data_IF_916254985085
#
_entry.id   IF_916254985085
#
_cell.length_a   1.000
_cell.length_b   1.000
_cell.length_c   1.000
_cell.angle_alpha   90.00
_cell.angle_beta   90.00
_cell.angle_gamma   90.00
#
_symmetry.space_group_name_H-M   'P 1'
#
loop_
_entity.id
_entity.type
_entity.pdbx_description
1 polymer ?
#
# COMPACT_ATOMS: atom_id res chain seq x y z
N UNK A 1 -16.58 -4.86 -16.16
CA UNK A 1 -16.08 -5.82 -16.79
C UNK A 1 -16.73 -7.15 -15.40
N UNK A 2 -17.28 -8.10 -16.28
CA UNK A 2 -18.02 -8.87 -15.61
C UNK A 2 -16.82 -10.35 -15.99
N UNK A 3 -16.20 -10.82 -14.27
CA UNK A 3 -15.83 -11.80 -14.14
C UNK A 3 -16.54 -13.16 -14.67
N UNK A 4 -16.03 -14.16 -15.50
CA UNK A 4 -16.44 -15.68 -16.11
C UNK A 4 -16.43 -16.37 -14.81
N UNK A 5 -16.83 -17.43 -14.66
CA UNK A 5 -17.09 -18.29 -13.44
C UNK A 5 -16.14 -19.03 -13.94
N UNK A 6 -14.96 -19.17 -14.50
CA UNK A 6 -13.65 -19.69 -14.15
C UNK A 6 -12.48 -18.77 -13.60
N UNK A 7 -12.97 -17.28 -14.13
CA UNK A 7 -12.07 -16.17 -13.31
C UNK A 7 -12.48 -16.23 -12.19
N UNK A 8 -13.71 -16.24 -11.56
CA UNK A 8 -14.07 -15.87 -10.46
C UNK A 8 -13.68 -17.60 -9.35
N UNK A 9 -13.55 -18.48 -10.18
CA UNK A 9 -13.12 -19.77 -9.12
C UNK A 9 -11.75 -19.72 -8.86
N UNK A 10 -11.00 -19.00 -10.08
CA UNK A 10 -9.32 -18.77 -9.52
C UNK A 10 -9.21 -17.70 -8.63
N UNK A 11 -9.70 -17.01 -8.61
CA UNK A 11 -9.76 -15.74 -6.88
C UNK A 11 -9.84 -16.10 -6.01
N UNK A 12 -11.18 -16.93 -6.26
CA UNK A 12 -11.87 -17.28 -4.45
C UNK A 12 -10.65 -18.96 -4.21
N UNK A 13 -9.92 -19.60 -5.28
CA UNK A 13 -8.80 -20.54 -4.78
C UNK A 13 -7.14 -19.66 -4.49
N UNK A 14 -7.44 -18.88 -4.87
CA UNK A 14 -6.02 -17.83 -4.33
C UNK A 14 -5.97 -17.33 -3.65
N UNK A 15 -7.63 -16.94 -2.41
CA UNK A 15 -7.82 -16.63 -1.74
C UNK A 15 -7.71 -17.29 -0.70
N UNK A 16 -7.93 -18.87 -0.92
CA UNK A 16 -8.19 -19.89 0.11
C UNK A 16 -6.57 -20.63 -0.18
N UNK A 17 -5.79 -20.39 -1.28
CA UNK A 17 -4.48 -21.71 -0.79
C UNK A 17 -3.46 -20.02 -0.20
N UNK A 18 -3.38 -18.96 0.04
CA UNK A 18 -2.68 -18.08 0.38
C UNK A 18 -2.16 -17.32 -0.86
N UNK A 19 -1.90 -15.70 -0.95
CA UNK A 19 -1.33 -14.84 -1.76
C UNK A 19 0.08 -14.16 -1.08
N UNK A 20 0.79 -13.42 -1.35
CA UNK A 20 1.64 -12.88 -1.25
C UNK A 20 1.94 -12.09 0.06
N UNK A 21 1.60 -12.50 1.13
CA UNK A 21 1.15 -11.93 2.76
C UNK A 21 2.64 -11.36 2.85
N UNK A 22 4.10 -12.05 2.71
CA UNK A 22 5.54 -11.76 2.72
C UNK A 22 5.63 -10.80 2.40
N UNK A 23 5.59 -10.55 0.88
CA UNK A 23 5.77 -9.41 0.37
C UNK A 23 5.20 -8.25 0.45
N UNK A 24 3.75 -8.30 0.78
CA UNK A 24 2.63 -7.11 1.40
C UNK A 24 4.02 -6.65 2.52
N UNK A 25 3.73 -7.47 3.52
CA UNK A 25 4.66 -7.21 4.99
C UNK A 25 6.10 -6.61 4.61
N UNK A 26 6.58 -7.14 3.78
CA UNK A 26 7.76 -6.63 3.55
C UNK A 26 8.17 -5.08 2.65
N UNK A 27 7.44 -5.06 2.19
CA UNK A 27 6.95 -3.76 1.03
C UNK A 27 5.62 -2.42 2.16
N UNK A 28 5.19 -2.70 2.88
CA UNK A 28 4.66 -2.03 3.98
C UNK A 28 6.17 -1.88 4.98
N UNK A 29 6.40 -2.19 5.68
CA UNK A 29 7.71 -2.57 6.29
C UNK A 29 8.95 -1.56 6.06
N UNK A 30 9.20 -1.64 4.40
CA UNK A 30 10.22 -0.82 4.16
C UNK A 30 9.81 0.50 3.51
N UNK A 31 8.59 0.75 3.10
CA UNK A 31 8.01 1.97 2.85
C UNK A 31 7.77 2.59 4.59
N UNK A 32 7.41 2.23 5.56
CA UNK A 32 7.13 2.74 6.68
C UNK A 32 8.59 3.12 7.43
N UNK A 33 9.35 2.14 7.52
CA UNK A 33 10.87 2.33 8.06
C UNK A 33 11.60 3.56 7.14
N UNK A 34 11.43 3.74 5.76
CA UNK A 34 11.74 4.80 4.96
C UNK A 34 11.04 6.33 5.17
N UNK A 35 9.78 6.03 5.31
CA UNK A 35 8.97 7.27 5.64
C UNK A 35 9.35 7.98 6.91
N UNK A 36 9.36 6.96 7.91
CA UNK A 36 9.78 7.41 9.23
C UNK A 36 11.18 8.18 9.41
N UNK A 37 12.23 7.12 8.74
CA UNK A 37 13.84 7.86 8.43
C UNK A 37 13.69 9.42 8.04
N UNK A 38 12.96 9.75 7.15
CA UNK A 38 12.48 11.26 6.24
C UNK A 38 11.95 12.07 7.30
N UNK A 39 11.09 11.54 7.81
CA UNK A 39 10.10 12.20 8.90
C UNK A 39 11.12 12.93 10.28
N UNK A 40 11.75 11.70 10.52
CA UNK A 40 12.65 12.03 12.02
C UNK A 40 14.18 13.52 11.20
N UNK A 41 14.17 13.10 10.32
CA UNK A 41 15.67 13.63 9.51
C UNK A 41 14.92 15.87 9.42
N UNK A 42 13.47 15.02 9.13
CA UNK A 42 12.99 16.36 8.64
C UNK A 42 12.55 16.99 10.32
N UNK A 43 12.26 16.90 11.05
CA UNK A 43 12.47 17.37 12.49
C UNK A 43 13.86 17.20 13.28
N UNK A 44 14.69 16.76 12.60
CA UNK A 44 15.73 16.84 14.18
C UNK A 44 16.80 17.30 13.15
N UNK A 45 17.02 17.25 11.95
CA UNK A 45 18.29 17.95 11.44
C UNK A 45 17.93 18.23 10.34
N UNK A 46 16.89 18.94 9.72
CA UNK A 46 17.22 19.66 8.35
C UNK A 46 17.45 21.07 8.81
N UNK A 47 17.19 21.89 10.37
CA UNK A 47 17.87 22.77 10.75
C UNK A 47 19.50 22.68 11.65
N UNK A 48 19.97 21.78 12.04
CA UNK A 48 20.59 21.27 12.77
C UNK A 48 21.47 20.31 11.99
N UNK A 49 22.16 20.72 10.98
CA UNK A 49 23.11 19.83 9.94
C UNK A 49 24.53 19.48 10.67
N UNK A 50 24.89 20.47 11.72
CA UNK A 50 26.05 20.26 12.63
C UNK A 50 26.18 19.01 13.63
N UNK A 51 25.01 18.59 13.54
CA UNK A 51 25.02 17.48 14.51
C UNK A 51 25.45 16.02 14.17
N UNK A 52 25.99 15.10 14.82
CA UNK A 52 27.43 13.90 14.11
C UNK A 52 25.61 13.08 12.94
N UNK A 53 24.84 12.62 13.91
CA UNK A 53 23.68 11.67 13.14
C UNK A 53 23.30 12.43 12.02
N UNK A 54 23.05 13.64 11.89
CA UNK A 54 22.93 14.49 10.62
C UNK A 54 23.93 14.31 9.43
N UNK A 55 25.04 14.85 10.00
CA UNK A 55 26.09 14.67 9.22
C UNK A 55 26.05 13.42 8.57
N UNK A 56 26.25 11.97 9.12
CA UNK A 56 26.02 10.87 8.62
C UNK A 56 25.26 10.42 7.67
N UNK A 57 24.12 10.74 8.02
CA UNK A 57 23.03 10.73 6.65
C UNK A 57 22.94 11.34 5.83
N UNK A 58 23.43 12.88 5.61
CA UNK A 58 23.86 13.59 4.57
C UNK A 58 25.10 12.97 3.50
N UNK A 59 26.38 12.64 4.01
CA UNK A 59 27.34 11.87 3.91
C UNK A 59 26.97 10.58 2.86
N UNK A 60 26.10 9.76 3.84
CA UNK A 60 25.81 8.88 3.37
C UNK A 60 24.33 8.99 1.63
N UNK A 61 24.11 9.98 1.63
CA UNK A 61 23.10 10.41 0.60
C UNK A 61 23.81 10.96 -0.52
N UNK A 62 24.97 12.00 -0.05
CA UNK A 62 25.55 12.51 -0.83
C UNK A 62 26.22 11.33 -2.11
N UNK A 63 26.83 10.28 -1.69
CA UNK A 63 27.37 9.07 -2.20
C UNK A 63 26.54 9.06 -3.51
N UNK A 64 25.23 9.61 -3.37
CA UNK A 64 23.88 9.29 -4.11
C UNK A 64 24.38 9.97 -5.54
N UNK A 65 24.36 11.41 -4.93
CA UNK A 65 24.49 12.40 -6.21
C UNK A 65 23.13 13.13 -5.61
N UNK A 66 22.67 12.89 -4.64
CA UNK A 66 20.97 13.10 -4.12
C UNK A 66 21.15 14.58 -3.65
N UNK A 67 19.94 15.14 -3.06
CA UNK A 67 19.91 15.81 -1.55
C UNK A 67 19.14 14.91 -1.34
N UNK A 68 18.90 15.11 0.40
CA UNK A 68 18.30 14.02 1.10
C UNK A 68 17.00 13.61 1.27
N UNK A 69 16.48 15.06 1.15
CA UNK A 69 14.41 15.12 0.80
C UNK A 69 14.78 14.53 -0.81
N UNK A 70 15.16 14.59 -1.85
CA UNK A 70 15.14 13.83 -2.78
C UNK A 70 15.27 12.48 -3.55
N UNK A 71 16.59 11.76 -2.59
CA UNK A 71 16.95 10.91 -2.13
C UNK A 71 15.25 9.76 -1.22
N UNK A 72 15.34 10.59 -0.41
CA UNK A 72 13.78 9.43 0.02
C UNK A 72 13.04 9.81 -0.51
N UNK A 73 12.79 10.63 -1.12
CA UNK A 73 10.96 10.67 -1.82
C UNK A 73 11.62 9.71 -2.99
N UNK A 74 12.67 9.71 -3.92
CA UNK A 74 12.91 8.63 -4.75
C UNK A 74 13.09 7.32 -4.54
N UNK A 75 13.40 7.17 -3.15
CA UNK A 75 13.57 5.95 -2.64
C UNK A 75 11.86 5.44 -2.46
N UNK A 76 11.17 6.13 -1.85
CA UNK A 76 9.62 5.99 -1.74
C UNK A 76 8.78 5.47 -2.42
N UNK A 77 9.18 6.19 -3.40
CA UNK A 77 7.89 6.05 -4.88
C UNK A 77 8.39 5.05 -5.68
N UNK A 78 10.15 4.32 -5.57
CA UNK A 78 10.64 3.26 -5.82
C UNK A 78 10.19 2.01 -5.22
N UNK A 79 9.71 1.94 -4.09
CA UNK A 79 9.41 1.03 -3.64
C UNK A 79 8.00 0.79 -3.57
N UNK A 80 7.02 1.98 -3.73
CA UNK A 80 5.82 2.01 -4.25
C UNK A 80 5.63 1.50 -6.07
N UNK A 81 6.41 1.82 -6.67
CA UNK A 81 6.56 1.07 -8.00
C UNK A 81 6.71 -0.37 -7.79
N UNK A 82 7.83 -1.16 -7.31
CA UNK A 82 7.80 -2.33 -6.65
C UNK A 82 6.89 -2.80 -6.26
N UNK A 83 6.55 -2.50 -5.16
CA UNK A 83 4.98 -3.16 -4.74
C UNK A 83 3.76 -3.28 -5.90
N UNK A 84 4.00 -2.10 -6.92
CA UNK A 84 3.13 -2.26 -7.63
C UNK A 84 3.53 -3.24 -8.54
N UNK A 85 4.72 -3.62 -9.02
CA UNK A 85 5.04 -4.51 -9.80
C UNK A 85 5.02 -6.33 -9.57
N UNK A 86 4.99 -6.48 -8.00
CA UNK A 86 5.13 -7.13 -7.63
C UNK A 86 3.38 -7.52 -7.29
N UNK A 87 2.37 -7.15 -6.62
CA UNK A 87 1.20 -6.78 -6.05
C UNK A 87 -0.01 -6.70 -6.80
N UNK A 88 0.05 -5.21 -7.97
CA UNK A 88 -0.75 -4.69 -8.37
C UNK A 88 -1.10 -5.70 -9.98
N UNK A 89 -2.58 -5.72 -10.06
CA UNK A 89 -3.41 -5.38 -11.62
C UNK A 89 -2.79 -4.69 -12.13
N UNK A 90 -2.54 -4.02 -13.65
CA UNK A 90 -2.00 -3.44 -14.60
C UNK A 90 -2.82 -2.34 -14.63
N UNK A 91 -4.17 -2.23 -14.45
CA UNK A 91 -5.32 -1.63 -14.44
C UNK A 91 -5.88 -0.66 -12.86
N UNK A 92 -5.26 -1.18 -11.71
CA UNK A 92 -5.16 -0.66 -10.65
C UNK A 92 -3.80 -0.03 -10.31
N UNK A 93 -3.10 0.23 -11.33
CA UNK A 93 -1.74 1.03 -11.38
C UNK A 93 -1.60 2.54 -11.42
N UNK A 94 -1.58 3.18 -10.06
CA UNK A 94 -2.15 5.13 -10.54
C UNK A 94 -1.10 5.52 -11.38
N UNK A 95 -1.34 6.48 -12.14
CA UNK A 95 -1.08 7.32 -13.08
C UNK A 95 0.39 7.74 -12.83
N UNK A 96 0.77 8.65 -11.36
CA UNK A 96 2.04 8.65 -11.01
C UNK A 96 3.27 7.72 -10.70
N UNK A 97 2.67 6.64 -10.76
CA UNK A 97 3.43 5.37 -10.71
C UNK A 97 4.26 5.29 -11.78
N UNK A 98 3.57 5.12 -12.87
CA UNK A 98 3.71 4.62 -14.43
C UNK A 98 4.38 5.89 -14.74
N UNK A 99 4.17 7.03 -14.77
CA UNK A 99 4.86 8.02 -14.57
C UNK A 99 6.15 7.95 -14.26
N UNK A 100 6.71 7.89 -12.78
CA UNK A 100 7.89 7.95 -12.08
C UNK A 100 8.38 6.74 -12.72
N UNK A 101 7.80 5.40 -12.96
CA UNK A 101 8.34 4.32 -13.47
C UNK A 101 8.99 4.44 -14.87
N UNK A 102 8.33 5.23 -15.80
CA UNK A 102 9.08 5.00 -16.93
C UNK A 102 10.29 6.25 -17.27
N UNK A 103 10.01 7.34 -16.55
CA UNK A 103 11.31 8.52 -16.31
C UNK A 103 12.13 7.67 -15.71
N UNK A 104 12.16 6.77 -14.61
CA UNK A 104 13.38 6.34 -14.20
C UNK A 104 13.89 5.13 -14.49
N UNK A 105 13.69 4.45 -15.89
CA UNK A 105 13.73 3.46 -16.03
C UNK A 105 13.50 2.10 -15.55
N UNK A 106 12.11 1.57 -14.52
CA UNK A 106 11.90 0.79 -13.98
C UNK A 106 10.56 -0.02 -15.25
N UNK A 107 11.60 -0.29 -16.18
CA UNK A 107 10.57 -1.11 -17.24
C UNK A 107 9.48 -2.75 -16.99
N UNK A 108 9.88 -3.07 -15.53
CA UNK A 108 9.18 -4.12 -15.57
C UNK A 108 7.14 -3.84 -14.99
N UNK A 109 7.35 -2.48 -14.62
CA UNK A 109 6.13 -2.15 -14.29
C UNK A 109 4.99 -2.19 -15.86
N UNK A 110 5.73 -1.56 -16.78
CA UNK A 110 5.27 -1.99 -18.28
C UNK A 110 4.67 -3.35 -18.47
N UNK A 111 5.49 -4.71 -17.93
CA UNK A 111 5.02 -5.68 -18.63
C UNK A 111 3.88 -6.12 -17.98
N UNK A 112 3.37 -5.51 -16.80
CA UNK A 112 2.03 -6.08 -16.17
C UNK A 112 0.92 -6.16 -17.12
N UNK A 113 0.80 -5.63 -18.49
CA UNK A 113 -0.28 -6.04 -19.30
C UNK A 113 -0.20 -7.29 -20.08
N UNK A 114 1.00 -7.79 -19.49
CA UNK A 114 1.50 -9.19 -20.58
C UNK A 114 1.31 -10.30 -19.53
N UNK A 115 0.75 -9.74 -18.03
CA UNK A 115 0.46 -11.53 -17.34
C UNK A 115 -0.97 -11.81 -17.63
N UNK A 116 -0.78 -13.05 -17.52
CA UNK A 116 -2.15 -13.87 -17.72
C UNK A 116 -3.26 -13.40 -16.96
N UNK A 117 -4.55 -14.01 -17.27
CA UNK A 117 -5.81 -13.43 -16.71
C UNK A 117 -5.82 -13.80 -15.10
N UNK A 118 -5.14 -14.91 -14.56
CA UNK A 118 -5.40 -15.79 -13.59
C UNK A 118 -4.51 -14.79 -12.49
N UNK A 119 -2.62 -14.52 -12.80
CA UNK A 119 -2.39 -14.14 -12.22
C UNK A 119 -2.27 -12.37 -11.65
N UNK A 120 -3.48 -11.64 -12.77
CA UNK A 120 -3.94 -10.00 -12.49
C UNK A 120 -4.96 -10.42 -11.87
N UNK A 121 -5.84 -11.58 -11.66
CA UNK A 121 -7.18 -11.99 -10.53
C UNK A 121 -6.43 -12.46 -9.16
N UNK A 122 -5.54 -13.19 -8.84
CA UNK A 122 -4.47 -13.11 -7.52
C UNK A 122 -3.95 -11.95 -7.27
N UNK A 123 -3.66 -10.91 -8.06
CA UNK A 123 -3.20 -9.48 -7.69
C UNK A 123 -4.39 -8.62 -7.31
N UNK A 124 -5.11 -8.62 -7.81
CA UNK A 124 -6.71 -8.34 -7.33
C UNK A 124 -7.36 -8.49 -5.88
N UNK A 125 -6.33 -9.68 -4.88
CA UNK A 125 -7.00 -9.92 -4.04
C UNK A 125 -5.51 -8.77 -2.51
N UNK A 126 -4.34 -9.03 -3.30
CA UNK A 126 -3.23 -9.05 -2.78
C UNK A 126 -3.29 -7.14 -2.81
N UNK A 127 -2.98 -6.38 -3.85
CA UNK A 127 -3.26 -5.32 -4.22
C UNK A 127 -3.75 -4.17 -3.36
N UNK A 128 -5.51 -4.20 -3.13
CA UNK A 128 -5.86 -3.92 -1.79
C UNK A 128 -6.05 -3.71 -0.47
N UNK A 129 -5.27 -4.59 -0.07
CA UNK A 129 -4.73 -4.86 1.08
C UNK A 129 -3.27 -3.96 0.86
N UNK A 130 -3.08 -4.00 0.75
CA UNK A 130 -1.69 -3.19 0.43
C UNK A 130 -1.80 -1.92 0.46
N UNK A 131 -2.52 -1.95 -0.36
CA UNK A 131 -3.18 -0.19 -0.61
C UNK A 131 -3.76 0.53 0.90
N UNK A 132 -4.96 -0.16 1.15
CA UNK A 132 -5.68 -0.07 2.33
C UNK A 132 -4.36 0.12 3.86
N UNK A 133 -3.82 -0.73 3.42
CA UNK A 133 -2.74 -0.79 4.84
C UNK A 133 -2.09 0.17 5.30
N UNK A 134 -1.59 0.69 3.48
CA UNK A 134 -0.43 1.66 3.10
C UNK A 134 -1.65 3.06 3.75
N UNK A 135 -2.22 3.18 3.23
CA UNK A 135 -3.35 4.53 3.58
C UNK A 135 -3.52 4.68 5.47
N UNK A 136 -3.65 3.45 5.94
CA UNK A 136 -4.30 3.42 7.26
C UNK A 136 -2.84 4.33 8.26
N UNK A 137 -1.23 3.41 7.61
CA UNK A 137 0.15 3.50 7.99
C UNK A 137 0.21 5.75 7.85
N UNK A 138 -0.29 5.62 6.60
CA UNK A 138 0.16 7.03 6.03
C UNK A 138 -0.79 8.44 6.80
N UNK A 139 -1.54 8.11 7.56
CA UNK A 139 -3.05 8.76 8.49
C UNK A 139 -2.31 9.39 9.64
N UNK A 140 -1.82 7.67 9.91
CA UNK A 140 -1.34 7.54 11.36
C UNK A 140 0.05 8.23 11.67
N UNK A 141 0.95 8.19 10.38
CA UNK A 141 2.37 9.14 10.33
C UNK A 141 2.03 10.90 10.22
N UNK A 142 0.59 10.75 9.86
CA UNK A 142 0.26 12.52 9.68
C UNK A 142 0.11 12.86 10.88
N UNK A 143 -1.04 12.15 11.89
CA UNK A 143 -1.32 12.41 12.87
C UNK A 143 -0.20 12.59 14.05
N UNK A 144 1.18 11.95 13.71
CA UNK A 144 1.64 11.83 14.96
C UNK A 144 2.63 13.12 14.96
N UNK A 145 3.07 13.54 13.51
CA UNK A 145 3.48 14.52 12.94
C UNK A 145 3.56 16.22 12.55
N UNK A 146 1.60 16.16 12.70
CA UNK A 146 0.38 17.04 12.81
C UNK A 146 1.16 17.61 14.33
N UNK A 147 0.95 17.16 15.76
CA UNK A 147 1.52 17.38 16.80
C UNK A 147 2.40 18.03 16.84
N UNK A 148 3.70 17.61 16.20
CA UNK A 148 4.71 18.32 17.03
C UNK A 148 5.16 19.72 15.57
N UNK A 149 4.50 19.62 14.41
CA UNK A 149 4.37 20.91 14.02
C UNK A 149 5.61 21.02 12.69
N UNK A 150 5.59 21.86 11.97
CA UNK A 150 6.95 22.11 11.01
C UNK A 150 7.42 21.34 9.91
N UNK A 151 8.31 21.43 9.43
CA UNK A 151 8.72 20.80 8.38
C UNK A 151 8.13 19.02 8.35
N UNK A 152 8.67 18.67 9.39
CA UNK A 152 8.03 17.04 8.97
C UNK A 152 6.56 16.98 9.13
N UNK A 153 5.77 17.68 9.51
CA UNK A 153 4.29 18.11 9.41
C UNK A 153 4.31 18.09 8.40
N UNK A 154 4.65 18.75 7.05
CA UNK A 154 4.14 19.09 5.86
C UNK A 154 5.03 18.10 5.08
N UNK A 155 6.14 17.22 5.16
CA UNK A 155 6.61 16.27 5.12
C UNK A 155 5.36 14.77 5.28
N UNK A 156 5.32 14.73 6.49
CA UNK A 156 3.63 13.80 6.49
C UNK A 156 2.86 13.76 5.65
N UNK A 157 2.14 15.15 5.66
CA UNK A 157 1.14 15.66 4.64
C UNK A 157 1.30 14.81 3.17
N UNK A 158 2.71 15.40 2.80
CA UNK A 158 3.19 15.23 1.31
C UNK A 158 3.24 13.52 1.12
N UNK A 159 3.78 13.09 1.94
CA UNK A 159 4.00 10.98 1.72
C UNK A 159 2.81 11.06 1.82
N UNK A 160 1.60 11.35 2.24
CA UNK A 160 0.19 10.67 2.51
C UNK A 160 -0.55 10.99 1.10
N UNK A 161 -0.74 12.77 0.63
CA UNK A 161 -1.32 12.81 -0.20
C UNK A 161 -0.62 12.78 -1.73
N UNK A 162 0.36 12.71 -1.75
CA UNK A 162 1.28 12.57 -2.99
C UNK A 162 1.17 11.48 -3.49
N UNK A 163 1.60 10.46 -2.41
CA UNK A 163 2.48 9.31 -2.55
C UNK A 163 0.93 8.30 -2.29
N UNK A 164 0.48 8.30 -0.82
CA UNK A 164 -0.34 7.25 -0.22
C UNK A 164 -2.16 7.13 -1.43
N UNK A 165 -2.52 8.05 -0.94
CA UNK A 165 -3.46 8.66 -1.01
C UNK A 165 -3.71 8.63 -2.74
N UNK A 166 -3.16 8.28 -3.69
CA UNK A 166 -3.88 8.05 -5.60
C UNK A 166 -3.64 6.60 -5.36
N UNK A 167 -3.32 5.66 -4.50
CA UNK A 167 -2.64 4.04 -4.87
C UNK A 167 -4.16 3.65 -3.90
N UNK A 168 -4.75 4.17 -2.90
CA UNK A 168 -6.27 3.69 -2.22
C UNK A 168 -7.25 4.80 -3.38
N UNK A 169 -7.18 5.22 -4.06
CA UNK A 169 -7.83 5.95 -4.32
C UNK A 169 -8.40 5.19 -5.48
N UNK A 170 -7.56 4.83 -6.46
CA UNK A 170 -7.91 3.85 -7.35
C UNK A 170 -8.41 2.83 -7.16
N UNK A 171 -7.72 2.32 -6.20
CA UNK A 171 -8.79 1.02 -5.62
C UNK A 171 -9.93 1.15 -5.05
N UNK A 172 -10.46 2.26 -4.43
CA UNK A 172 -11.57 2.58 -4.07
C UNK A 172 -12.33 2.91 -4.89
N UNK A 173 -12.00 3.71 -6.23
CA UNK A 173 -12.99 3.80 -7.44
C UNK A 173 -13.02 2.54 -8.78
N UNK A 174 -11.78 1.83 -8.49
CA UNK A 174 -11.54 0.47 -9.03
C UNK A 174 -12.58 -0.89 -8.55
N UNK A 175 -12.71 -0.35 -6.95
CA UNK A 175 -13.26 -1.21 -6.72
C UNK A 175 -15.21 -0.79 -6.18
N UNK A 176 -15.17 0.36 -6.52
CA UNK A 176 -16.58 1.17 -6.25
C UNK A 176 -18.01 0.32 -6.11
N UNK A 177 -18.15 -0.69 -6.94
CA UNK A 177 -19.25 -1.48 -7.37
C UNK A 177 -18.91 -2.59 -5.93
N UNK A 178 -18.67 -2.17 -5.14
CA UNK A 178 -18.39 -2.65 -3.63
C UNK A 178 -19.35 -2.36 -2.55
N UNK A 179 -20.36 -3.14 -1.71
CA UNK A 179 -21.03 -3.05 -0.80
C UNK A 179 -20.30 -2.39 0.04
N UNK A 180 -21.12 -1.15 0.75
CA UNK A 180 -20.69 -0.41 2.11
C UNK A 180 -19.71 -0.77 3.03
N UNK A 181 -20.33 -1.83 3.66
CA UNK A 181 -19.98 -2.79 4.89
C UNK A 181 -18.24 -3.22 4.43
N UNK A 182 -17.73 -3.36 3.53
CA UNK A 182 -16.65 -3.80 2.97
C UNK A 182 -15.24 -2.83 3.64
N UNK A 183 -16.48 -1.17 2.96
CA UNK A 183 -15.51 0.05 3.29
C UNK A 183 -15.20 -0.08 4.80
N UNK A 184 -16.64 -0.26 5.51
CA UNK A 184 -16.37 -0.44 6.98
C UNK A 184 -15.43 -1.60 7.75
N UNK A 185 -15.20 -2.36 7.18
CA UNK A 185 -14.26 -3.53 7.88
C UNK A 185 -13.30 -3.42 7.18
N UNK A 186 -12.86 -2.63 6.22
CA UNK A 186 -11.33 -2.62 5.80
C UNK A 186 -11.49 -1.15 6.41
N UNK A 187 -11.66 -0.13 6.85
CA UNK A 187 -11.73 1.56 7.71
C UNK A 187 -11.51 0.74 8.98
N UNK A 188 -11.59 -0.32 9.64
CA UNK A 188 -11.68 -0.58 10.78
C UNK A 188 -10.62 -1.50 10.78
N UNK A 189 -9.93 -2.41 10.09
CA UNK A 189 -8.98 -3.03 9.81
C UNK A 189 -7.51 -2.00 9.72
N UNK A 190 -7.97 -0.96 8.87
CA UNK A 190 -6.70 -0.10 8.60
C UNK A 190 -6.37 0.96 10.08
N UNK A 191 -7.61 1.16 10.79
CA UNK A 191 -7.67 1.70 11.89
C UNK A 191 -6.69 0.91 13.06
N UNK A 192 -7.36 -0.41 13.08
CA UNK A 192 -6.74 -1.19 13.76
C UNK A 192 -5.12 -1.49 13.72
N UNK A 193 -4.55 -1.39 12.33
CA UNK A 193 -3.04 -1.50 11.73
C UNK A 193 -2.55 -0.12 11.98
N UNK A 194 -3.11 1.21 12.13
CA UNK A 194 -2.99 2.16 12.96
C UNK A 194 -2.69 2.50 14.37
N UNK A 195 -3.34 2.02 15.04
CA UNK A 195 -3.25 1.89 16.00
C UNK A 195 -2.17 0.78 16.79
N UNK A 196 -1.92 -0.24 16.36
CA UNK A 196 -0.78 -1.07 15.99
C UNK A 196 0.32 -0.34 15.66
N UNK A 197 0.77 0.12 14.77
CA UNK A 197 1.62 0.88 14.29
C UNK A 197 2.09 2.32 14.99
N UNK A 198 0.89 2.77 15.23
CA UNK A 198 1.38 3.73 16.35
C UNK A 198 2.20 3.18 17.84
N UNK A 199 1.64 2.54 18.32
CA UNK A 199 1.74 1.64 19.50
C UNK A 199 3.36 1.33 19.17
N UNK A 200 3.83 0.46 17.73
CA UNK A 200 5.13 0.07 17.32
C UNK A 200 6.24 1.22 17.20
N UNK A 201 5.76 2.21 16.74
CA UNK A 201 5.94 3.87 16.30
C UNK A 201 7.09 4.06 17.26
N UNK A 202 6.15 4.09 18.59
CA UNK A 202 6.19 4.70 19.72
C UNK A 202 7.49 3.67 21.17
N UNK A 203 7.34 2.37 20.11
CA UNK A 203 8.11 1.77 21.21
C UNK A 203 9.36 1.03 20.43
N UNK A 204 9.76 1.43 19.55
CA UNK A 204 11.09 1.18 18.78
C UNK A 204 11.29 -0.66 18.38
N UNK A 205 10.22 -1.16 18.62
CA UNK A 205 10.08 -2.58 18.27
C UNK A 205 9.24 -2.74 16.65
N UNK A 206 10.81 -2.96 15.88
CA UNK A 206 10.30 -3.41 14.45
C UNK A 206 9.38 -4.74 14.19
N UNK A 207 9.87 -5.64 15.14
CA UNK A 207 8.71 -7.04 14.96
C UNK A 207 7.23 -7.33 15.47
N UNK A 208 6.98 -5.88 16.00
CA UNK A 208 5.56 -5.75 16.39
C UNK A 208 4.68 -5.78 15.06
N UNK A 209 5.22 -4.73 13.88
CA UNK A 209 4.54 -4.82 12.58
C UNK A 209 4.53 -5.96 11.55
N UNK A 210 5.01 -6.79 11.57
CA UNK A 210 4.90 -7.75 10.71
C UNK A 210 4.06 -8.86 10.84
N UNK A 211 3.69 -9.21 12.22
CA UNK A 211 2.96 -10.33 12.72
C UNK A 211 1.57 -9.86 13.03
N UNK A 212 1.59 -8.54 12.92
CA UNK A 212 0.12 -7.59 12.94
C UNK A 212 -0.16 -7.58 11.42
N UNK A 213 0.58 -6.87 10.87
CA UNK A 213 0.44 -6.85 9.45
C UNK A 213 -0.14 -8.19 8.36
N UNK A 214 0.60 -9.32 8.84
CA UNK A 214 0.13 -10.47 8.75
C UNK A 214 -1.22 -10.98 9.12
N UNK A 215 -1.72 -11.11 10.06
CA UNK A 215 -2.64 -10.87 10.73
C UNK A 215 -3.56 -10.23 9.99
N UNK A 216 -3.58 -8.96 10.42
CA UNK A 216 -4.35 -7.95 9.55
C UNK A 216 -4.58 -8.85 7.75
N UNK A 217 -3.33 -8.75 6.79
CA UNK A 217 -3.58 -9.41 5.37
C UNK A 217 -4.78 -10.55 5.69
N UNK A 218 -4.65 -11.54 6.70
CA UNK A 218 -5.08 -12.65 6.58
C UNK A 218 -6.78 -12.51 7.03
N UNK A 219 -7.07 -11.63 7.78
CA UNK A 219 -8.09 -11.36 8.32
C UNK A 219 -8.88 -10.46 7.20
N UNK A 220 -8.04 -9.81 6.53
CA UNK A 220 -8.88 -9.22 5.35
C UNK A 220 -8.97 -9.69 4.22
N UNK A 221 -8.54 -11.06 3.86
CA UNK A 221 -8.56 -11.53 2.86
C UNK A 221 -9.79 -12.35 2.93
N UNK A 222 -9.47 -13.16 4.24
CA UNK A 222 -10.93 -14.36 4.53
C UNK A 222 -12.03 -13.63 4.30
N UNK A 223 -12.17 -11.97 4.64
CA UNK A 223 -13.55 -10.94 4.44
C UNK A 223 -13.89 -11.10 3.22
N UNK A 224 -12.64 -10.53 2.40
CA UNK A 224 -12.56 -10.34 1.01
C UNK A 224 -12.99 -12.06 0.05
N UNK A 225 -12.99 -12.92 0.33
CA UNK A 225 -13.06 -14.40 0.10
C UNK A 225 -14.70 -14.31 0.69
N UNK A 226 -15.12 -14.36 1.29
CA UNK A 226 -15.92 -14.89 2.13
C UNK A 226 -17.46 -14.11 1.27
N UNK A 227 -17.03 -12.30 1.01
CA UNK A 227 -17.61 -11.61 0.39
C UNK A 227 -17.73 -12.13 -1.52
N UNK A 228 -16.44 -12.52 -1.80
CA UNK A 228 -16.60 -12.78 -3.40
C UNK A 228 -17.44 -13.58 -3.50
N UNK A 229 -17.68 -15.27 -2.28
CA UNK A 229 -18.52 -16.23 -2.66
C UNK A 229 -19.91 -15.49 -2.34
N UNK A 230 -20.48 -14.51 -1.66
CA UNK A 230 -21.46 -13.99 -1.92
C UNK A 230 -21.73 -12.88 -3.38
N UNK A 231 -21.01 -12.52 -3.87
CA UNK A 231 -21.18 -12.02 -5.10
C UNK A 231 -21.65 -12.67 -6.02
N UNK A 232 -20.97 -13.87 -6.20
CA UNK A 232 -21.07 -14.60 -6.97
C UNK A 232 -22.90 -15.65 -7.09
N UNK A 233 -23.12 -15.58 -5.88
CA UNK A 233 -24.46 -16.33 -5.40
C UNK A 233 -25.50 -14.90 -6.17
N UNK A 234 -25.35 -14.11 -5.51
CA UNK A 234 -25.89 -12.94 -6.00
C UNK A 234 -25.94 -13.04 -7.42
N UNK A 235 -24.90 -12.79 -7.91
CA UNK A 235 -25.13 -12.45 -9.96
C UNK A 235 -25.88 -13.81 -10.58
N UNK A 236 -25.56 -14.92 -10.10
CA UNK A 236 -26.60 -16.51 -10.04
C UNK A 236 -27.85 -15.92 -10.40
N UNK A 237 -28.54 -15.53 -9.32
CA UNK A 237 -29.64 -15.55 -8.89
C UNK A 237 -29.88 -13.71 -9.75
N UNK A 238 -29.58 -13.44 -10.24
CA UNK A 238 -29.56 -12.34 -11.00
C UNK A 238 -29.75 -12.26 -12.67
N UNK A 239 -29.03 -13.71 -12.90
CA UNK A 239 -28.76 -14.23 -14.38
C UNK A 239 -29.82 -14.93 -14.51
N UNK A 240 -30.19 -15.98 -13.21
CA UNK A 240 -31.60 -16.71 -13.43
C UNK A 240 -32.61 -16.01 -13.24
N UNK A 241 -33.02 -15.24 -13.01
CA UNK A 241 -34.24 -13.86 -13.15
C UNK A 241 -34.36 -13.00 -14.29
N UNK A 242 -33.47 -12.63 -15.17
CA UNK A 242 -33.56 -12.35 -16.43
C UNK A 242 -33.94 -13.37 -17.32
N UNK A 243 -33.78 -14.17 -17.69
CA UNK A 243 -34.56 -15.08 -18.55
C UNK A 243 -35.74 -15.60 -18.44
N UNK A 244 -36.75 -15.11 -17.76
CA UNK A 244 -38.04 -15.27 -17.77
C UNK A 244 -39.11 -13.66 -18.24
#
# INVERSE_FOLDING_TARGET
MSLSAREFKDITFSLEVGGKEDLIALHLASFTRTSLAWLEWEKNCRNKLWKKECKDVVEAVEETGLGVATYYNTTLKTLVVKACIDLAPDWLVPYWVKWFAHHNGLKELFELHKLDTREQLNRLVDYPIYAYMLHGIGKALVEEFERVGGTSSATAMYIYWDIIEPLYEVVVVGLEPLPSFISEELRKASYEAYNAARRAIRGKSRLGLLPLTLNTSRSLREKLARYLVVLRAKRELEASSSVE
#
